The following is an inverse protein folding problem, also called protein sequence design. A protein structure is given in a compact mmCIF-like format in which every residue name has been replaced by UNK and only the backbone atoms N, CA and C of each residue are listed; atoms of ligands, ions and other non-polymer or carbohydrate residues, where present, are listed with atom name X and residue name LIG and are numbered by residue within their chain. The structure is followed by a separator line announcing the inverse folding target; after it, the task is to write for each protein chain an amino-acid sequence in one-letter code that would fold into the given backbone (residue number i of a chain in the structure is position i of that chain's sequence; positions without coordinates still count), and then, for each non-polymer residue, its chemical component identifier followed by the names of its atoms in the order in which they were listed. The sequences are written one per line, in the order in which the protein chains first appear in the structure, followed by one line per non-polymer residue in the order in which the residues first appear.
data_IF_572740776298
#
_entry.id   IF_572740776298
#
_cell.length_a   1.000
_cell.length_b   1.000
_cell.length_c   1.000
_cell.angle_alpha   90.00
_cell.angle_beta   90.00
_cell.angle_gamma   90.00
#
_symmetry.space_group_name_H-M   'P 1'
#
loop_
_entity.id
_entity.type
_entity.pdbx_description
1 polymer ?
#
# COMPACT_ATOMS: atom_id res chain seq x y z
N UNK A 1 26.13 -30.70 -52.05
CA UNK A 1 27.00 -29.89 -52.49
C UNK A 1 26.61 -28.63 -53.26
N UNK A 2 27.28 -27.60 -52.72
CA UNK A 2 28.63 -27.59 -51.77
C UNK A 2 28.60 -26.44 -50.98
N UNK A 3 29.16 -26.43 -50.45
CA UNK A 3 29.94 -25.38 -49.22
C UNK A 3 31.07 -24.40 -49.73
N UNK A 4 31.41 -23.03 -49.50
CA UNK A 4 32.46 -22.47 -49.57
C UNK A 4 32.27 -21.38 -49.11
N UNK A 5 33.39 -21.05 -48.09
CA UNK A 5 33.61 -19.87 -47.02
C UNK A 5 34.65 -18.49 -47.66
N UNK A 6 34.32 -17.44 -47.34
CA UNK A 6 35.70 -16.21 -47.31
C UNK A 6 34.75 -14.94 -46.58
N UNK A 7 35.84 -14.61 -45.65
CA UNK A 7 36.02 -12.77 -45.58
C UNK A 7 37.43 -12.35 -44.68
N UNK A 8 37.90 -11.24 -45.64
CA UNK A 8 38.04 -10.52 -44.87
C UNK A 8 38.04 -9.03 -45.90
N UNK A 9 38.49 -7.63 -45.81
CA UNK A 9 39.14 -7.06 -44.91
C UNK A 9 38.90 -5.29 -44.24
N UNK A 10 39.45 -4.38 -43.36
CA UNK A 10 40.66 -4.23 -43.06
C UNK A 10 41.33 -3.26 -44.37
N UNK A 11 41.87 -1.61 -43.85
CA UNK A 11 41.17 -0.68 -42.95
C UNK A 11 41.87 0.41 -43.40
N UNK A 12 41.92 1.35 -42.90
CA UNK A 12 42.54 2.77 -43.02
C UNK A 12 42.32 3.93 -41.53
N UNK A 13 43.67 4.53 -40.74
CA UNK A 13 43.29 4.97 -39.86
C UNK A 13 44.38 6.06 -39.14
N UNK A 14 44.25 7.06 -39.33
CA UNK A 14 44.92 8.66 -38.50
C UNK A 14 43.87 9.68 -37.86
N UNK A 15 43.95 10.14 -36.90
CA UNK A 15 45.11 10.34 -36.28
C UNK A 15 45.93 11.65 -36.86
N UNK A 16 46.54 12.56 -36.34
CA UNK A 16 46.34 13.31 -34.97
C UNK A 16 46.65 14.90 -35.26
N UNK A 17 45.74 15.74 -34.43
CA UNK A 17 46.36 16.49 -33.05
C UNK A 17 45.54 16.89 -31.97
N UNK A 18 46.37 17.61 -31.26
CA UNK A 18 46.36 18.19 -29.81
C UNK A 18 46.36 19.48 -29.13
N UNK A 19 45.28 19.49 -27.81
CA UNK A 19 45.69 20.58 -26.94
C UNK A 19 45.35 22.16 -26.97
N UNK A 20 44.95 22.52 -26.06
CA UNK A 20 45.31 23.86 -25.49
C UNK A 20 44.23 24.86 -25.50
N UNK A 21 43.20 25.20 -24.67
CA UNK A 21 42.48 26.15 -24.29
C UNK A 21 41.98 26.17 -22.67
N UNK A 22 41.98 27.19 -22.07
CA UNK A 22 40.87 26.79 -20.65
C UNK A 22 40.18 27.39 -20.43
N UNK A 23 39.44 26.82 -19.77
CA UNK A 23 37.92 27.45 -18.85
C UNK A 23 38.15 28.31 -18.00
N UNK A 24 36.39 29.29 -18.16
CA UNK A 24 35.75 28.82 -17.13
C UNK A 24 34.35 28.17 -17.99
N UNK A 25 33.22 28.05 -18.12
CA UNK A 25 33.24 28.01 -16.90
C UNK A 25 32.26 28.70 -16.18
N UNK A 26 31.31 29.23 -16.87
CA UNK A 26 29.92 29.40 -16.42
C UNK A 26 28.65 28.26 -16.13
N UNK A 27 28.90 27.73 -14.80
CA UNK A 27 28.19 26.60 -14.69
C UNK A 27 26.32 26.89 -14.37
N UNK A 28 25.76 27.21 -15.54
CA UNK A 28 24.22 27.35 -15.16
C UNK A 28 23.55 26.09 -13.83
N UNK A 29 23.90 26.04 -12.63
CA UNK A 29 23.13 25.19 -12.07
C UNK A 29 21.80 25.52 -11.52
N UNK A 30 20.84 25.73 -12.48
CA UNK A 30 19.16 26.05 -12.54
C UNK A 30 19.08 24.84 -11.26
N UNK A 31 19.36 24.69 -10.36
CA UNK A 31 18.88 23.39 -9.06
C UNK A 31 17.88 23.78 -8.64
N UNK A 32 16.54 22.57 -9.38
CA UNK A 32 15.59 22.64 -9.35
C UNK A 32 15.09 21.46 -9.27
N UNK A 33 15.87 20.31 -8.94
CA UNK A 33 15.95 18.92 -9.48
C UNK A 33 15.30 18.30 -7.87
N UNK A 34 14.17 19.30 -7.26
CA UNK A 34 13.78 18.78 -6.33
C UNK A 34 12.84 18.29 -6.23
N UNK A 35 13.20 16.54 -6.32
CA UNK A 35 12.41 15.64 -5.81
C UNK A 35 11.99 15.06 -5.19
N UNK A 36 10.87 16.28 -3.85
CA UNK A 36 9.80 16.40 -3.02
C UNK A 36 8.41 16.09 -3.90
N UNK A 37 8.04 14.91 -3.11
CA UNK A 37 6.50 15.11 -3.70
C UNK A 37 5.60 16.13 -3.63
N UNK A 38 4.76 16.87 -4.22
CA UNK A 38 4.05 17.88 -4.59
C UNK A 38 2.97 17.27 -3.03
N UNK A 39 2.94 17.65 -1.71
CA UNK A 39 2.19 17.51 -0.73
C UNK A 39 1.36 18.66 -0.40
N UNK A 40 1.08 19.09 -1.00
CA UNK A 40 0.01 20.82 -1.23
C UNK A 40 -0.89 20.32 -0.45
N UNK A 41 -1.80 20.90 0.03
CA UNK A 41 -2.94 20.66 1.11
C UNK A 41 -4.08 21.70 0.00
N UNK A 42 -3.96 21.71 -0.87
CA UNK A 42 -5.11 22.04 -1.52
C UNK A 42 -5.08 21.24 -3.16
N UNK A 43 -4.49 20.15 -2.62
CA UNK A 43 -4.46 19.14 -3.73
C UNK A 43 -5.80 18.10 -3.76
N UNK A 44 -6.48 17.41 -4.24
CA UNK A 44 -7.29 16.84 -4.19
C UNK A 44 -6.74 15.58 -3.62
N UNK A 45 -7.56 14.62 -2.96
CA UNK A 45 -6.92 13.52 -2.36
C UNK A 45 -7.22 12.14 -3.14
N UNK A 46 -5.87 12.19 -3.92
CA UNK A 46 -5.98 10.59 -4.46
C UNK A 46 -6.01 9.09 -3.78
N UNK A 47 -6.86 8.91 -4.20
CA UNK A 47 -7.48 6.88 -2.81
C UNK A 47 -6.19 6.47 -4.63
N UNK A 48 -5.66 5.80 -3.95
CA UNK A 48 -4.87 4.47 -4.83
C UNK A 48 -6.39 3.36 -4.75
N UNK A 49 -6.00 2.50 -5.71
CA UNK A 49 -6.97 1.90 -6.31
C UNK A 49 -7.17 0.10 -5.46
N UNK A 50 -7.97 0.23 -5.06
CA UNK A 50 -8.41 -0.58 -3.63
C UNK A 50 -7.59 -2.19 -4.33
N UNK A 51 -6.51 -2.82 -3.86
CA UNK A 51 -6.24 -4.24 -4.45
C UNK A 51 -7.08 -5.40 -4.15
N UNK A 52 -7.67 -6.14 -4.45
CA UNK A 52 -7.82 -7.14 -4.41
C UNK A 52 -7.09 -8.02 -3.19
N UNK A 53 -6.47 -8.13 -1.97
CA UNK A 53 -5.65 -9.01 -1.61
C UNK A 53 -6.04 -10.37 -1.59
N UNK A 54 -7.48 -10.56 -1.61
CA UNK A 54 -8.16 -12.17 -1.35
C UNK A 54 -7.43 -12.70 -2.82
N UNK A 55 -8.03 -11.87 -3.89
CA UNK A 55 -8.05 -12.30 -5.24
C UNK A 55 -6.48 -12.63 -5.81
N UNK A 56 -5.02 -11.51 -5.11
CA UNK A 56 -4.31 -11.57 -4.89
C UNK A 56 -3.45 -12.74 -4.42
N UNK A 57 -3.58 -13.07 -3.24
CA UNK A 57 -3.37 -14.43 -2.31
C UNK A 57 -3.47 -15.62 -2.75
N UNK A 58 -4.89 -15.59 -3.58
CA UNK A 58 -5.23 -17.02 -4.19
C UNK A 58 -4.68 -17.29 -5.52
N UNK A 59 -4.52 -16.23 -6.07
CA UNK A 59 -3.57 -16.28 -7.46
C UNK A 59 -2.07 -16.49 -7.20
N UNK A 60 -1.55 -16.13 -6.15
CA UNK A 60 -0.45 -16.43 -5.44
C UNK A 60 -0.17 -17.63 -5.49
N UNK A 61 -0.65 -18.13 -4.00
CA UNK A 61 -0.91 -19.38 -3.33
C UNK A 61 -1.40 -20.53 -4.85
N UNK A 62 -1.94 -20.76 -5.93
CA UNK A 62 -2.31 -21.57 -6.98
C UNK A 62 -0.99 -21.22 -7.75
N UNK A 63 -0.07 -20.23 -8.35
CA UNK A 63 0.59 -20.39 -8.83
C UNK A 63 1.75 -20.98 -8.13
N UNK A 64 2.13 -20.47 -6.81
CA UNK A 64 3.26 -21.49 -6.33
C UNK A 64 3.25 -23.00 -6.08
N UNK A 65 2.15 -23.21 -5.51
CA UNK A 65 1.63 -24.55 -6.07
C UNK A 65 2.03 -25.46 -7.44
N UNK A 66 1.87 -24.62 -8.35
CA UNK A 66 2.21 -24.75 -9.80
C UNK A 66 3.60 -24.87 -10.20
N UNK A 67 4.49 -23.99 -9.63
CA UNK A 67 5.58 -23.63 -9.54
C UNK A 67 6.44 -24.72 -8.67
N UNK A 68 5.72 -25.88 -8.02
CA UNK A 68 6.25 -26.65 -7.07
C UNK A 68 6.39 -26.87 -5.61
N UNK A 69 5.77 -25.47 -4.80
CA UNK A 69 5.91 -25.64 -3.45
C UNK A 69 4.56 -26.64 -2.99
N UNK A 70 5.26 -27.19 -1.61
CA UNK A 70 4.47 -27.75 -1.48
C UNK A 70 3.18 -27.12 -0.84
N UNK A 71 2.25 -27.71 -0.58
CA UNK A 71 0.71 -26.88 -0.37
C UNK A 71 0.78 -26.57 1.37
N UNK A 72 1.22 -27.38 1.87
CA UNK A 72 1.19 -27.28 3.73
C UNK A 72 2.30 -26.12 3.74
N UNK A 73 3.17 -25.38 2.87
CA UNK A 73 4.21 -24.46 2.79
C UNK A 73 3.46 -23.30 2.37
N UNK A 74 2.30 -23.39 1.95
CA UNK A 74 1.54 -22.03 1.65
C UNK A 74 -0.01 -21.97 2.02
N UNK A 75 -0.18 -21.12 2.98
CA UNK A 75 -1.41 -21.23 3.94
C UNK A 75 -2.05 -19.79 3.18
N UNK A 76 -3.40 -19.57 3.30
CA UNK A 76 -3.96 -18.22 3.31
C UNK A 76 -4.02 -17.62 4.96
N UNK A 77 -4.25 -16.73 4.84
CA UNK A 77 -4.47 -15.72 6.49
C UNK A 77 -5.88 -16.33 7.39
N UNK A 78 -6.84 -16.39 6.22
CA UNK A 78 -8.21 -17.03 6.74
C UNK A 78 -8.27 -18.52 7.01
N UNK A 79 -7.22 -19.57 6.69
CA UNK A 79 -6.75 -20.77 7.04
C UNK A 79 -6.40 -20.79 8.40
N UNK A 80 -5.52 -19.87 8.70
CA UNK A 80 -4.68 -19.70 9.60
C UNK A 80 -5.39 -20.09 11.20
N UNK A 81 -6.34 -19.99 11.33
CA UNK A 81 -7.87 -20.15 12.06
C UNK A 81 -7.64 -21.80 12.45
N UNK A 82 -7.36 -22.54 11.33
CA UNK A 82 -7.84 -24.11 11.39
C UNK A 82 -6.21 -24.77 12.13
N UNK A 83 -5.24 -24.12 12.71
CA UNK A 83 -4.26 -24.52 12.50
C UNK A 83 -4.44 -24.46 14.65
N UNK A 84 -5.35 -23.19 15.03
CA UNK A 84 -5.83 -22.30 16.04
C UNK A 84 -7.36 -22.70 16.40
N UNK A 85 -7.61 -23.89 16.77
CA UNK A 85 -8.56 -24.18 17.18
C UNK A 85 -9.30 -22.98 18.53
N UNK A 86 -10.40 -22.45 18.50
CA UNK A 86 -10.86 -22.00 20.01
C UNK A 86 -11.40 -22.78 20.15
N UNK A 87 -11.01 -22.30 22.09
CA UNK A 87 -11.18 -23.48 23.17
C UNK A 87 -12.33 -23.07 24.02
N UNK A 88 -13.02 -23.57 24.85
CA UNK A 88 -14.10 -23.36 25.47
C UNK A 88 -14.10 -22.71 26.69
N UNK A 89 -14.66 -21.37 27.39
CA UNK A 89 -14.15 -20.82 28.03
C UNK A 89 -12.89 -19.57 27.91
N UNK A 90 -12.52 -20.00 26.84
CA UNK A 90 -11.08 -18.83 26.58
C UNK A 90 -11.32 -17.15 26.17
N UNK A 91 -10.30 -16.92 26.99
CA UNK A 91 -10.58 -14.93 27.19
C UNK A 91 -10.06 -14.97 25.36
N UNK A 92 -10.60 -13.87 24.81
CA UNK A 92 -9.63 -13.30 23.63
C UNK A 92 -8.43 -12.92 23.47
N UNK A 93 -8.14 -12.58 24.88
CA UNK A 93 -6.71 -12.36 24.82
C UNK A 93 -5.53 -13.73 24.60
N UNK A 94 -5.82 -14.62 25.81
CA UNK A 94 -5.33 -16.09 25.41
C UNK A 94 -5.09 -16.30 24.21
N UNK A 95 -6.47 -16.69 23.35
CA UNK A 95 -6.92 -16.67 21.89
C UNK A 95 -5.78 -16.14 20.85
N UNK A 96 -6.10 -14.67 21.06
CA UNK A 96 -5.04 -14.07 20.32
C UNK A 96 -3.74 -14.06 20.30
N UNK A 97 -3.12 -14.53 22.03
CA UNK A 97 -1.58 -14.71 22.20
C UNK A 97 -1.46 -15.75 21.38
N UNK A 98 -2.18 -17.25 21.56
CA UNK A 98 -1.98 -18.38 20.64
C UNK A 98 -1.75 -18.23 19.28
N UNK A 99 -2.65 -17.77 19.03
CA UNK A 99 -3.17 -17.42 17.40
C UNK A 99 -1.21 -16.62 16.56
N UNK A 100 -1.35 -15.90 17.40
CA UNK A 100 0.44 -14.74 17.03
C UNK A 100 1.70 -16.11 17.69
N UNK A 101 1.63 -16.98 18.59
CA UNK A 101 2.39 -18.02 18.85
C UNK A 101 2.69 -19.24 17.42
N UNK A 102 1.19 -19.59 16.90
CA UNK A 102 1.03 -20.43 16.20
C UNK A 102 1.56 -20.05 14.75
N UNK A 103 1.35 -18.35 14.05
CA UNK A 103 1.85 -18.06 12.59
C UNK A 103 3.19 -17.48 13.35
N UNK A 104 4.08 -17.30 14.12
CA UNK A 104 5.17 -16.96 14.58
C UNK A 104 6.02 -18.34 14.01
N UNK A 105 5.28 -19.60 14.83
CA UNK A 105 5.88 -21.13 14.72
C UNK A 105 6.06 -21.37 13.22
N UNK A 106 4.58 -21.28 12.16
CA UNK A 106 4.64 -21.58 11.29
C UNK A 106 5.40 -20.59 10.01
N UNK A 107 5.62 -19.65 10.39
CA UNK A 107 6.66 -18.53 9.67
C UNK A 107 8.04 -18.79 9.92
N UNK A 108 8.63 -19.21 11.53
CA UNK A 108 9.69 -19.74 11.70
C UNK A 108 9.97 -21.46 10.94
N UNK A 109 9.16 -21.98 10.47
CA UNK A 109 9.22 -23.07 9.79
C UNK A 109 9.61 -23.06 8.36
N UNK A 110 9.14 -22.23 7.97
CA UNK A 110 9.15 -21.43 6.31
C UNK A 110 7.81 -21.42 5.33
N UNK A 111 6.72 -21.62 6.42
CA UNK A 111 5.47 -21.34 6.29
C UNK A 111 5.15 -20.12 5.55
N UNK A 112 4.77 -19.85 3.84
CA UNK A 112 4.21 -18.70 3.57
C UNK A 112 2.82 -18.23 4.07
N UNK A 113 2.56 -17.52 4.83
CA UNK A 113 1.34 -16.90 4.99
C UNK A 113 0.73 -15.76 3.74
N UNK A 114 0.14 -16.07 3.47
CA UNK A 114 -0.57 -14.84 2.47
C UNK A 114 -2.34 -14.11 3.26
N UNK A 115 -2.17 -12.96 2.96
CA UNK A 115 -3.15 -12.12 3.43
C UNK A 115 -4.45 -12.12 2.16
N UNK A 116 -5.19 -12.84 2.66
CA UNK A 116 -6.76 -13.15 1.98
C UNK A 116 -7.83 -12.39 2.84
N UNK A 117 -7.65 -11.81 4.04
CA UNK A 117 -8.29 -11.12 4.68
C UNK A 117 -8.25 -9.58 4.73
N UNK A 118 -7.50 -9.08 4.38
CA UNK A 118 -7.97 -7.94 3.83
C UNK A 118 -8.58 -8.13 2.47
N UNK A 119 -9.11 -6.62 2.22
CA UNK A 119 -9.82 -6.71 0.75
C UNK A 119 -8.98 -5.51 0.32
N UNK A 120 -8.46 -4.43 0.55
CA UNK A 120 -7.28 -3.78 -0.31
C UNK A 120 -6.78 -2.79 0.94
N UNK A 121 -5.43 -1.86 0.98
CA UNK A 121 -5.08 -0.85 1.70
C UNK A 121 -5.94 0.11 1.33
N UNK A 122 -7.33 0.09 2.08
CA UNK A 122 -7.98 0.97 2.43
C UNK A 122 -7.82 2.14 3.52
N UNK A 123 -7.10 3.29 3.31
CA UNK A 123 -7.29 4.59 3.82
C UNK A 123 -9.12 4.67 4.13
N UNK A 124 -8.82 5.17 5.40
CA UNK A 124 -10.32 4.94 5.72
C UNK A 124 -10.99 6.39 5.11
N UNK A 125 -11.89 5.81 4.53
CA UNK A 125 -12.62 7.38 3.68
C UNK A 125 -13.82 6.98 4.41
N UNK A 126 -14.65 6.18 5.17
CA UNK A 126 -15.69 6.47 6.07
C UNK A 126 -15.61 6.30 7.59
N UNK A 127 -16.53 8.13 7.97
CA UNK A 127 -16.28 7.82 10.09
C UNK A 127 -17.52 7.90 10.32
N UNK A 128 -17.53 7.25 11.25
CA UNK A 128 -18.84 6.94 11.59
C UNK A 128 -18.75 7.37 13.22
N UNK A 129 -19.49 8.42 14.37
CA UNK A 129 -19.47 8.74 15.14
C UNK A 129 -20.62 8.33 16.12
N UNK A 130 -20.53 8.63 17.51
CA UNK A 130 -21.31 7.94 18.36
C UNK A 130 -22.73 8.15 18.66
N UNK A 131 -23.05 9.26 17.67
CA UNK A 131 -24.34 9.59 17.76
C UNK A 131 -24.83 8.90 16.52
N UNK A 132 -24.05 8.33 15.56
CA UNK A 132 -24.51 7.91 14.10
C UNK A 132 -24.32 8.20 13.08
N UNK A 133 -23.80 9.43 13.12
CA UNK A 133 -23.19 10.44 11.77
C UNK A 133 -22.56 9.74 11.19
N UNK A 134 -22.46 10.43 9.78
CA UNK A 134 -21.34 9.12 8.89
C UNK A 134 -21.08 10.41 8.07
N UNK A 135 -19.48 10.28 7.51
CA UNK A 135 -19.31 11.41 6.90
C UNK A 135 -17.82 10.67 6.05
N UNK A 136 -18.34 10.77 4.65
CA UNK A 136 -17.66 10.16 3.80
C UNK A 136 -16.52 11.18 3.24
N UNK A 137 -15.42 10.96 3.28
CA UNK A 137 -14.25 11.62 3.14
C UNK A 137 -13.34 10.08 1.60
N UNK A 138 -14.17 9.71 1.26
CA UNK A 138 -13.88 8.77 0.04
C UNK A 138 -13.77 9.58 -1.28
N UNK A 139 -13.66 8.18 -2.50
CA UNK A 139 -13.59 8.43 -3.85
C UNK A 139 -14.73 9.39 -4.14
N UNK A 140 -14.71 10.61 -4.81
CA UNK A 140 -15.63 11.64 -5.18
C UNK A 140 -16.34 12.58 -4.33
N UNK A 141 -15.93 12.29 -2.87
CA UNK A 141 -16.11 13.47 -1.78
C UNK A 141 -15.66 14.57 -2.05
N UNK A 142 -14.60 15.01 -3.42
CA UNK A 142 -14.28 15.80 -3.26
C UNK A 142 -13.06 16.61 -2.65
N UNK A 143 -12.90 15.67 -0.88
CA UNK A 143 -11.88 16.86 -0.09
C UNK A 143 -10.43 16.50 -0.68
N UNK A 144 -9.55 17.66 -0.04
CA UNK A 144 -8.22 17.79 -0.86
C UNK A 144 -7.71 17.37 0.35
N UNK A 145 -5.98 17.15 0.09
CA UNK A 145 -5.16 15.87 1.06
C UNK A 145 -5.12 17.50 3.22
N UNK A 146 -5.12 18.78 2.76
CA UNK A 146 -4.98 19.18 3.66
C UNK A 146 -6.43 19.27 4.41
N UNK A 147 -7.51 19.15 3.79
CA UNK A 147 -9.25 18.47 4.64
C UNK A 147 -8.97 17.58 4.91
N UNK A 148 -8.53 16.13 4.51
CA UNK A 148 -8.54 14.62 4.86
C UNK A 148 -7.52 14.97 5.58
N UNK A 149 -6.15 15.44 6.01
CA UNK A 149 -5.56 15.42 7.41
C UNK A 149 -6.04 16.76 8.48
N UNK A 150 -6.88 17.45 8.30
CA UNK A 150 -7.23 18.33 9.24
C UNK A 150 -8.63 17.49 9.86
N UNK A 151 -9.41 16.71 9.05
CA UNK A 151 -10.65 16.46 9.58
C UNK A 151 -9.83 14.87 10.57
N UNK A 152 -9.29 13.92 9.95
CA UNK A 152 -8.50 12.57 10.36
C UNK A 152 -7.93 13.53 11.77
N UNK A 153 -7.52 14.45 12.47
CA UNK A 153 -6.84 14.97 13.52
C UNK A 153 -8.18 15.20 14.70
N UNK A 154 -9.06 16.36 14.03
CA UNK A 154 -10.29 16.33 14.65
C UNK A 154 -11.06 15.53 15.22
N UNK A 155 -11.13 14.71 14.18
CA UNK A 155 -12.30 13.30 14.33
C UNK A 155 -11.31 12.46 15.14
N UNK A 156 -10.22 12.14 15.20
CA UNK A 156 -9.31 11.54 16.51
C UNK A 156 -9.22 12.38 17.82
N UNK A 157 -9.13 13.65 17.62
CA UNK A 157 -8.98 14.08 18.91
C UNK A 157 -10.15 14.04 19.57
N UNK A 158 -11.65 14.13 18.86
CA UNK A 158 -13.15 13.87 19.75
C UNK A 158 -12.92 12.99 20.28
N UNK A 159 -12.57 11.13 19.69
CA UNK A 159 -12.44 9.92 20.09
C UNK A 159 -11.81 9.88 21.01
N UNK A 160 -10.67 10.41 21.43
CA UNK A 160 -9.58 10.39 22.57
C UNK A 160 -9.83 11.73 23.91
N UNK A 161 -11.33 12.28 23.33
CA UNK A 161 -11.73 12.94 24.46
C UNK A 161 -13.02 12.94 25.57
N UNK A 162 -13.64 11.58 24.63
CA UNK A 162 -14.42 10.89 24.89
C UNK A 162 -15.55 11.62 25.54
N UNK A 163 -16.17 12.62 24.64
CA UNK A 163 -16.99 14.06 24.31
C UNK A 163 -17.34 14.18 22.93
N UNK A 164 -18.77 14.50 23.09
CA UNK A 164 -19.29 15.18 21.81
C UNK A 164 -19.02 16.97 21.80
N UNK A 165 -17.65 16.54 21.15
CA UNK A 165 -17.91 18.48 20.70
C UNK A 165 -18.50 18.20 19.21
N UNK A 166 -19.21 19.53 19.37
CA UNK A 166 -20.29 19.82 17.99
C UNK A 166 -19.03 20.27 16.91
N UNK A 167 -19.94 19.26 15.91
CA UNK A 167 -18.94 18.87 14.45
C UNK A 167 -18.58 20.45 13.83
N UNK A 168 -17.70 20.95 13.42
CA UNK A 168 -17.19 22.16 12.64
C UNK A 168 -18.41 22.37 11.60
N UNK A 169 -18.74 23.55 11.29
CA UNK A 169 -19.62 23.34 9.86
C UNK A 169 -19.03 23.31 8.17
N UNK A 170 -17.66 22.91 8.21
CA UNK A 170 -17.41 23.17 7.59
C UNK A 170 -16.89 21.57 7.31
N UNK A 171 -16.95 20.87 8.19
CA UNK A 171 -17.17 19.24 8.15
C UNK A 171 -18.61 18.77 7.53
N UNK A 172 -19.70 19.63 7.67
CA UNK A 172 -20.92 19.00 7.43
C UNK A 172 -21.27 18.17 5.42
N UNK A 173 -20.22 19.37 4.84
CA UNK A 173 -20.17 18.81 3.40
C UNK A 173 -20.12 17.50 2.89
N UNK A 174 -19.37 16.81 4.38
CA UNK A 174 -19.18 15.34 3.91
C UNK A 174 -19.90 14.29 5.00
N UNK A 175 -20.66 15.19 5.48
CA UNK A 175 -22.15 14.43 6.17
C UNK A 175 -22.63 13.61 4.57
N UNK A 176 -23.33 12.24 5.15
CA UNK A 176 -23.90 11.16 4.37
C UNK A 176 -24.87 10.68 5.15
N UNK A 177 -25.90 10.09 4.74
CA UNK A 177 -26.83 8.67 5.53
C UNK A 177 -26.04 7.98 5.76
N UNK A 178 -26.28 7.18 6.73
CA UNK A 178 -25.06 6.14 7.38
C UNK A 178 -25.04 4.62 5.79
N UNK A 179 -24.57 4.38 5.81
CA UNK A 179 -24.55 3.12 4.94
C UNK A 179 -25.40 2.34 5.36
N UNK A 180 -25.63 1.78 6.67
CA UNK A 180 -26.21 0.86 7.46
C UNK A 180 -27.83 0.71 7.71
N UNK A 181 -28.40 1.83 6.95
CA UNK A 181 -29.72 2.51 7.18
C UNK A 181 -30.05 2.41 5.64
N UNK A 182 -30.21 2.01 4.62
CA UNK A 182 -30.07 1.23 3.31
C UNK A 182 -30.29 0.12 3.28
#
# INVERSE_FOLDING_TARGET
MKEITATPMISEHENLDRRSGAIPSESSQGHENDGAPHDSDDEPMVYETPQDYATSAHQKRDRLIAEGADPDSVILQSEVRNHVPRREGESPADFGKRYWETMKAMISRGVSILNDVCTADVVPSGFETEDGRFFDLGPGSGVTKGEFREFSRWFSEMLEAEQMHEVPEKWLKFEKPNPRDI
#
